data_IF_151434171215
#
_entry.id   IF_151434171215
#
_cell.length_a   1.000
_cell.length_b   1.000
_cell.length_c   1.000
_cell.angle_alpha   90.00
_cell.angle_beta   90.00
_cell.angle_gamma   90.00
#
_symmetry.space_group_name_H-M   'P 1'
#
loop_
_entity.id
_entity.type
_entity.pdbx_description
1 polymer ?
#
# COMPACT_ATOMS: atom_id res chain seq x y z
N UNK A 1 -15.74 7.08 -9.95
CA UNK A 1 -15.71 5.73 -10.25
C UNK A 1 -14.15 5.48 -11.16
N UNK A 2 -13.74 6.71 -11.74
CA UNK A 2 -12.48 7.09 -12.62
C UNK A 2 -11.46 7.96 -11.79
N UNK A 3 -11.36 7.88 -10.48
CA UNK A 3 -10.25 9.01 -9.61
C UNK A 3 -9.09 8.01 -9.50
N UNK A 4 -9.66 6.77 -8.78
CA UNK A 4 -8.41 5.86 -8.32
C UNK A 4 -7.27 5.49 -9.42
N UNK A 5 -8.01 5.59 -10.83
CA UNK A 5 -7.36 5.25 -12.16
C UNK A 5 -6.31 6.54 -12.49
N UNK A 6 -6.51 8.24 -11.63
CA UNK A 6 -5.17 8.65 -11.58
C UNK A 6 -4.38 8.47 -10.62
N UNK A 7 -4.78 7.81 -9.51
CA UNK A 7 -3.49 7.31 -8.74
C UNK A 7 -2.45 6.35 -8.95
N UNK A 8 -2.77 5.48 -10.30
CA UNK A 8 -2.64 4.69 -10.61
C UNK A 8 -1.19 4.72 -11.06
N UNK A 9 0.00 4.21 -10.87
CA UNK A 9 1.40 4.11 -10.88
C UNK A 9 1.17 4.67 -12.48
N UNK A 10 2.71 5.02 -12.84
CA UNK A 10 3.19 5.57 -14.25
C UNK A 10 4.73 4.95 -14.16
N UNK A 11 4.82 5.35 -15.51
CA UNK A 11 5.93 5.03 -16.06
C UNK A 11 7.55 6.17 -15.28
N UNK A 12 8.46 5.99 -15.62
CA UNK A 12 9.40 7.05 -15.33
C UNK A 12 9.31 7.10 -16.67
N UNK A 13 9.65 9.16 -16.79
CA UNK A 13 9.69 9.05 -18.75
C UNK A 13 10.56 9.07 -19.14
N UNK A 14 12.20 9.29 -18.54
CA UNK A 14 13.44 8.55 -19.22
C UNK A 14 13.28 7.39 -19.68
N UNK A 15 12.57 6.42 -18.40
CA UNK A 15 13.24 4.95 -18.85
C UNK A 15 12.22 4.44 -20.20
N UNK A 16 10.52 5.13 -20.00
CA UNK A 16 10.08 5.06 -21.08
C UNK A 16 10.74 5.68 -22.29
N UNK A 17 11.13 6.47 -22.25
CA UNK A 17 11.52 6.96 -23.52
C UNK A 17 12.95 6.04 -24.02
N UNK A 18 14.08 6.02 -22.88
CA UNK A 18 14.69 4.74 -23.47
C UNK A 18 14.12 3.42 -24.18
N UNK A 19 13.15 3.00 -23.95
CA UNK A 19 12.71 1.36 -23.92
C UNK A 19 12.30 1.35 -25.03
N UNK A 20 12.96 -0.07 -25.67
CA UNK A 20 11.85 -0.37 -26.93
C UNK A 20 10.48 -0.43 -26.97
N UNK A 21 9.70 -0.16 -27.60
CA UNK A 21 8.54 0.05 -27.95
C UNK A 21 8.29 -1.74 -29.05
N UNK A 22 7.25 -2.15 -28.45
CA UNK A 22 7.14 -3.84 -28.83
C UNK A 22 5.77 -3.66 -30.19
N UNK A 23 5.08 -2.79 -29.45
CA UNK A 23 3.38 -2.99 -30.31
C UNK A 23 2.48 -1.64 -29.11
N UNK A 24 1.36 -1.68 -29.77
CA UNK A 24 0.20 -0.93 -29.22
C UNK A 24 -0.93 -2.20 -29.00
N UNK A 25 -1.61 -1.83 -27.79
CA UNK A 25 -3.22 -2.87 -28.20
C UNK A 25 -4.37 -1.36 -27.38
N UNK A 26 -5.11 -1.61 -26.89
CA UNK A 26 -6.45 -0.94 -26.37
C UNK A 26 -6.19 -0.52 -25.04
N UNK A 27 -6.07 0.45 -24.89
CA UNK A 27 -6.08 0.97 -23.26
C UNK A 27 -7.23 0.48 -22.45
N UNK A 28 -7.20 -0.49 -21.53
CA UNK A 28 -8.37 -1.21 -21.00
C UNK A 28 -8.17 -1.25 -19.49
N UNK A 29 -7.14 -1.19 -18.55
CA UNK A 29 -7.33 -0.47 -17.04
C UNK A 29 -5.70 0.26 -17.24
N UNK A 30 -6.19 1.34 -16.72
CA UNK A 30 -5.02 2.53 -16.77
C UNK A 30 -3.92 2.40 -15.65
N UNK A 31 -3.15 2.62 -16.04
CA UNK A 31 -1.41 2.88 -15.01
C UNK A 31 -0.21 2.05 -16.12
N UNK A 32 0.81 1.68 -14.68
CA UNK A 32 1.91 1.22 -15.43
C UNK A 32 1.99 0.14 -14.41
N UNK A 33 2.76 -1.22 -15.55
CA UNK A 33 2.50 -2.52 -14.69
C UNK A 33 4.13 -2.88 -15.74
N UNK A 34 5.13 -3.72 -14.48
CA UNK A 34 5.82 -4.09 -15.12
C UNK A 34 5.89 -5.81 -14.41
N UNK A 35 6.19 -6.33 -15.19
CA UNK A 35 6.28 -7.86 -14.41
C UNK A 35 6.81 -9.23 -15.26
N UNK A 36 7.12 -10.37 -14.63
CA UNK A 36 7.28 -11.53 -15.62
C UNK A 36 6.29 -12.17 -16.48
N UNK A 37 6.40 -12.37 -17.48
CA UNK A 37 5.26 -13.13 -18.61
C UNK A 37 5.03 -14.15 -18.07
N UNK A 38 3.67 -14.23 -17.35
CA UNK A 38 2.94 -15.61 -17.03
C UNK A 38 1.90 -15.76 -17.83
N UNK A 39 2.23 -17.16 -18.75
CA UNK A 39 0.97 -17.51 -19.38
C UNK A 39 -0.23 -17.59 -19.15
N UNK A 40 -0.42 -18.25 -17.73
CA UNK A 40 -1.43 -19.64 -17.45
C UNK A 40 -1.80 -18.56 -15.60
N UNK A 41 -2.91 -18.89 -15.47
CA UNK A 41 -3.19 -18.14 -14.05
C UNK A 41 -2.79 -18.61 -12.90
N UNK A 42 -2.77 -20.15 -12.70
CA UNK A 42 -2.87 -20.77 -11.31
C UNK A 42 -1.01 -20.70 -11.37
N UNK A 43 -0.42 -20.52 -12.28
CA UNK A 43 0.93 -20.08 -12.19
C UNK A 43 1.64 -18.53 -12.34
N UNK A 44 0.69 -18.30 -12.49
CA UNK A 44 0.39 -16.29 -12.26
C UNK A 44 0.58 -16.17 -10.31
N UNK A 45 -0.47 -17.02 -9.82
CA UNK A 45 -0.21 -17.09 -8.89
C UNK A 45 0.87 -16.97 -7.77
N UNK A 46 1.55 -18.73 -8.59
CA UNK A 46 2.49 -18.68 -7.51
C UNK A 46 3.66 -17.95 -7.66
N UNK A 47 3.89 -17.42 -9.09
CA UNK A 47 4.87 -16.63 -9.62
C UNK A 47 4.92 -15.31 -8.77
N UNK A 48 3.78 -14.79 -8.12
CA UNK A 48 3.31 -13.56 -7.84
C UNK A 48 3.92 -13.24 -6.31
N UNK A 49 4.39 -14.80 -5.84
CA UNK A 49 4.70 -14.95 -4.74
C UNK A 49 6.03 -14.21 -4.30
N UNK A 50 6.89 -14.62 -5.53
CA UNK A 50 8.57 -14.46 -5.83
C UNK A 50 8.29 -13.49 -5.99
N UNK A 51 7.35 -12.20 -7.20
CA UNK A 51 7.99 -11.27 -7.59
C UNK A 51 6.99 -10.83 -8.78
N UNK A 52 6.94 -9.57 -9.20
CA UNK A 52 5.87 -8.83 -9.99
C UNK A 52 5.34 -9.63 -11.13
N UNK A 53 4.07 -10.08 -11.92
CA UNK A 53 3.74 -10.89 -12.97
C UNK A 53 3.18 -10.14 -13.50
N UNK A 54 3.18 -10.31 -14.80
CA UNK A 54 2.14 -9.66 -16.47
C UNK A 54 1.62 -10.86 -16.88
N UNK A 55 0.06 -11.02 -16.40
CA UNK A 55 -0.33 -12.18 -17.30
C UNK A 55 -0.43 -11.85 -18.52
N UNK A 56 -0.14 -12.60 -19.34
CA UNK A 56 -0.29 -12.40 -20.83
C UNK A 56 -1.02 -13.96 -21.11
N UNK A 57 -2.40 -13.66 -22.01
CA UNK A 57 -2.87 -14.64 -22.68
C UNK A 57 -3.51 -14.12 -24.07
N UNK A 58 -4.10 -14.97 -25.08
CA UNK A 58 -4.87 -14.99 -26.20
C UNK A 58 -6.31 -13.77 -25.26
N UNK A 59 -7.20 -14.42 -24.94
CA UNK A 59 -8.20 -14.04 -24.61
C UNK A 59 -8.41 -14.48 -22.44
N UNK A 60 -9.21 -13.84 -21.73
CA UNK A 60 -9.25 -13.81 -20.43
C UNK A 60 -10.53 -15.06 -20.75
N UNK A 61 -10.41 -15.96 -19.83
CA UNK A 61 -12.52 -16.44 -19.07
C UNK A 61 -11.92 -15.99 -17.62
N UNK A 62 -13.53 -16.49 -16.80
CA UNK A 62 -13.48 -16.75 -15.83
C UNK A 62 -12.63 -17.58 -14.59
N UNK A 63 -12.19 -18.09 -15.52
CA UNK A 63 -11.02 -19.62 -14.88
C UNK A 63 -9.72 -18.89 -14.72
N UNK A 64 -9.54 -17.55 -15.62
CA UNK A 64 -7.92 -17.07 -15.12
C UNK A 64 -8.36 -15.93 -14.07
N UNK A 65 -9.49 -15.50 -13.24
CA UNK A 65 -9.78 -14.53 -12.64
C UNK A 65 -9.11 -14.22 -10.87
N UNK A 66 -8.10 -16.07 -10.76
CA UNK A 66 -7.31 -15.97 -9.92
C UNK A 66 -5.57 -15.27 -9.94
N UNK A 67 -5.37 -15.51 -11.30
CA UNK A 67 -4.37 -15.32 -11.95
C UNK A 67 -4.10 -13.46 -12.12
N UNK A 68 -5.50 -13.45 -12.85
CA UNK A 68 -5.81 -11.38 -12.62
C UNK A 68 -5.38 -11.16 -11.29
N UNK A 69 -6.35 -11.61 -10.39
CA UNK A 69 -5.97 -10.66 -9.43
C UNK A 69 -4.49 -10.96 -8.87
N UNK A 70 -3.90 -11.86 -9.21
CA UNK A 70 -2.24 -12.17 -8.53
C UNK A 70 -1.56 -11.45 -9.55
N UNK A 71 -1.71 -10.58 -10.47
CA UNK A 71 -0.97 -10.42 -11.48
C UNK A 71 -1.05 -8.73 -11.11
N UNK A 72 0.24 -8.45 -11.57
CA UNK A 72 0.90 -6.82 -11.72
C UNK A 72 -0.13 -5.90 -12.98
N UNK A 73 -0.04 -6.41 -13.67
CA UNK A 73 -0.97 -6.32 -15.12
C UNK A 73 -1.24 -7.13 -16.08
N UNK A 74 -2.69 -7.45 -16.90
CA UNK A 74 -2.58 -8.04 -17.45
C UNK A 74 -2.97 -7.35 -19.25
N UNK A 75 -2.10 -8.64 -20.14
CA UNK A 75 -1.70 -8.60 -21.75
C UNK A 75 -2.70 -9.07 -22.01
N UNK A 76 -3.38 -8.72 -22.97
CA UNK A 76 -4.29 -9.77 -24.38
C UNK A 76 -4.08 -9.29 -25.83
N UNK A 77 -3.93 -10.55 -26.70
CA UNK A 77 -3.46 -10.17 -27.95
C UNK A 77 -4.62 -10.39 -28.30
N UNK A 78 -5.96 -9.91 -28.03
CA UNK A 78 -7.07 -10.31 -28.72
C UNK A 78 -8.68 -9.94 -27.20
N UNK A 79 -9.63 -9.56 -27.80
CA UNK A 79 -10.68 -8.43 -27.10
C UNK A 79 -10.18 -7.31 -27.37
N UNK A 80 -11.77 -6.49 -27.28
CA UNK A 80 -12.00 -5.16 -27.37
C UNK A 80 -12.04 -4.45 -25.83
N UNK A 81 -12.14 -3.33 -25.91
CA UNK A 81 -12.74 -2.85 -24.44
C UNK A 81 -13.68 -2.63 -23.57
N UNK A 82 -14.54 -3.91 -23.98
CA UNK A 82 -15.25 -4.35 -23.44
C UNK A 82 -15.34 -6.11 -23.24
N UNK A 83 -14.27 -6.37 -23.32
CA UNK A 83 -13.99 -7.96 -23.10
C UNK A 83 -14.00 -8.26 -21.91
N UNK A 84 -13.75 -9.40 -21.60
CA UNK A 84 -14.11 -10.08 -20.30
C UNK A 84 -12.62 -9.61 -18.95
N UNK A 85 -11.63 -9.37 -19.78
CA UNK A 85 -10.03 -8.49 -19.37
C UNK A 85 -10.36 -7.56 -19.29
N UNK A 86 -11.11 -6.68 -19.98
CA UNK A 86 -10.89 -4.86 -19.95
C UNK A 86 -12.00 -4.88 -18.50
N UNK A 87 -12.82 -5.52 -18.31
CA UNK A 87 -14.50 -5.34 -17.73
C UNK A 87 -13.73 -5.49 -16.23
N UNK A 88 -12.72 -6.97 -15.71
CA UNK A 88 -12.76 -7.60 -15.13
C UNK A 88 -11.58 -6.50 -14.20
N UNK A 89 -10.42 -6.34 -15.06
CA UNK A 89 -9.34 -5.49 -15.04
C UNK A 89 -9.97 -3.42 -14.33
N UNK A 90 -10.57 -3.47 -14.97
CA UNK A 90 -11.26 -2.20 -14.62
C UNK A 90 -12.27 -2.44 -13.25
N UNK A 91 -12.90 -3.22 -13.18
CA UNK A 91 -13.47 -3.16 -11.91
C UNK A 91 -12.77 -3.12 -10.05
N UNK A 92 -11.16 -3.93 -10.55
CA UNK A 92 -10.57 -4.52 -10.22
C UNK A 92 -9.03 -3.36 -9.91
N UNK A 93 -9.38 -2.40 -10.91
CA UNK A 93 -7.99 -1.30 -10.55
C UNK A 93 -6.75 -1.77 -11.18
N UNK A 94 -6.72 -3.14 -11.59
CA UNK A 94 -5.30 -3.56 -12.45
C UNK A 94 -4.96 -2.86 -14.03
N UNK A 95 -3.54 -2.59 -14.03
CA UNK A 95 -3.30 -2.01 -15.50
C UNK A 95 -4.01 -3.28 -16.59
N UNK A 96 -4.25 -3.00 -17.38
CA UNK A 96 -4.93 -4.13 -18.52
C UNK A 96 -4.38 -3.30 -19.87
N UNK A 97 -3.86 -4.23 -21.20
CA UNK A 97 -4.18 -3.55 -22.20
C UNK A 97 -4.66 -4.55 -23.02
N UNK A 98 -5.58 -4.47 -23.60
CA UNK A 98 -6.24 -5.41 -24.35
C UNK A 98 -6.13 -5.65 -26.04
N UNK A 99 -6.20 -6.61 -26.93
CA UNK A 99 -6.23 -6.72 -28.00
C UNK A 99 -5.28 -6.08 -29.25
N UNK A 100 -4.13 -6.23 -28.34
CA UNK A 100 -2.62 -6.23 -28.69
C UNK A 100 -2.11 -7.37 -30.00
N UNK A 101 -2.94 -6.99 -31.26
CA UNK A 101 -3.33 -7.69 -32.32
C UNK A 101 -1.70 -8.24 -33.08
N UNK A 102 -0.75 -7.86 -32.54
CA UNK A 102 0.35 -7.82 -32.91
C UNK A 102 1.39 -8.96 -32.28
N UNK A 103 0.81 -9.45 -30.88
CA UNK A 103 1.28 -10.02 -30.15
C UNK A 103 0.39 -11.80 -30.51
N UNK A 104 1.90 -12.79 -31.29
CA UNK A 104 1.78 -14.40 -31.10
C UNK A 104 2.37 -15.03 -30.03
N UNK A 105 0.83 -15.57 -29.68
CA UNK A 105 0.95 -16.55 -28.16
C UNK A 105 1.30 -17.57 -28.47
N UNK A 106 1.92 -18.19 -28.45
CA UNK A 106 2.29 -19.80 -28.24
C UNK A 106 2.47 -20.95 -26.99
N UNK A 107 1.33 -21.19 -26.82
CA UNK A 107 1.19 -22.59 -25.09
C UNK A 107 2.11 -23.11 -25.16
N UNK A 108 2.57 -23.78 -26.65
CA UNK A 108 3.83 -25.07 -26.69
C UNK A 108 4.40 -24.59 -26.13
N UNK A 109 5.06 -23.73 -26.92
CA UNK A 109 6.16 -23.00 -26.74
C UNK A 109 6.50 -22.51 -25.63
N UNK A 110 5.59 -21.65 -24.90
CA UNK A 110 5.51 -20.83 -23.88
C UNK A 110 6.17 -19.53 -24.33
N UNK A 111 5.76 -19.32 -25.14
CA UNK A 111 6.42 -17.66 -25.85
C UNK A 111 5.74 -17.25 -26.38
N UNK A 112 5.75 -15.58 -27.03
CA UNK A 112 5.16 -14.61 -26.97
C UNK A 112 5.86 -14.14 -27.96
N UNK A 113 5.54 -13.87 -29.39
CA UNK A 113 6.28 -13.22 -30.73
C UNK A 113 5.62 -12.08 -30.69
N UNK A 114 6.55 -10.86 -31.27
CA UNK A 114 5.91 -9.78 -31.56
C UNK A 114 7.19 -9.17 -32.78
N UNK A 115 7.17 -8.22 -33.82
CA UNK A 115 7.97 -7.58 -34.72
C UNK A 115 8.72 -8.57 -34.43
N UNK A 116 9.22 -9.75 -34.99
CA UNK A 116 10.14 -10.72 -35.14
C UNK A 116 11.24 -11.29 -34.05
N UNK A 117 10.65 -10.30 -32.44
CA UNK A 117 11.29 -10.94 -31.41
C UNK A 117 10.58 -11.72 -30.33
N UNK A 118 11.05 -12.44 -29.89
CA UNK A 118 10.81 -13.97 -29.01
C UNK A 118 11.02 -13.99 -27.37
N UNK A 119 9.63 -13.62 -27.07
CA UNK A 119 9.92 -13.38 -25.14
C UNK A 119 9.43 -14.88 -24.53
N UNK A 120 10.39 -15.29 -23.69
CA UNK A 120 9.48 -16.75 -23.00
C UNK A 120 8.76 -16.43 -21.85
N UNK A 121 8.19 -17.34 -21.24
CA UNK A 121 7.43 -17.29 -20.01
C UNK A 121 8.59 -16.94 -19.00
N UNK A 122 8.56 -16.15 -18.46
CA UNK A 122 9.70 -15.74 -16.70
C UNK A 122 10.39 -14.58 -17.58
N UNK A 123 10.27 -13.96 -18.87
CA UNK A 123 11.23 -12.40 -19.02
C UNK A 123 10.35 -11.78 -18.66
N UNK A 124 10.83 -10.24 -18.71
CA UNK A 124 9.93 -9.22 -18.46
C UNK A 124 9.07 -8.85 -19.47
N UNK A 125 8.09 -8.24 -19.42
CA UNK A 125 7.83 -7.34 -20.04
C UNK A 125 6.89 -5.86 -19.04
N UNK A 126 6.94 -5.11 -19.94
CA UNK A 126 6.25 -4.07 -19.32
C UNK A 126 4.97 -3.40 -20.13
N UNK A 127 3.87 -2.85 -19.29
CA UNK A 127 2.89 -2.45 -20.25
C UNK A 127 2.42 -1.13 -19.66
N UNK A 128 1.51 -0.26 -20.64
CA UNK A 128 1.00 1.15 -20.28
C UNK A 128 -0.30 1.15 -20.34
N UNK A 129 -1.22 0.71 -19.19
CA UNK A 129 -2.81 0.56 -19.86
C UNK A 129 -3.36 2.20 -19.84
N UNK A 130 -2.83 3.11 -19.48
CA UNK A 130 -2.89 4.44 -20.20
C UNK A 130 -3.37 4.51 -21.37
N UNK A 131 -2.25 4.26 -22.34
CA UNK A 131 -1.79 4.74 -23.51
C UNK A 131 -1.95 3.62 -24.60
N UNK A 132 -2.27 2.23 -23.83
CA UNK A 132 -2.10 0.57 -24.36
C UNK A 132 -0.81 0.29 -25.00
N UNK A 133 0.51 0.85 -24.66
CA UNK A 133 1.85 0.71 -24.99
C UNK A 133 2.44 -0.63 -24.42
N UNK A 134 3.00 -1.87 -25.43
CA UNK A 134 3.20 -2.51 -24.57
C UNK A 134 5.07 -2.36 -25.10
N UNK A 135 6.29 -3.08 -23.75
CA UNK A 135 7.84 -2.58 -24.09
C UNK A 135 8.11 -3.84 -23.52
N UNK A 136 9.44 -3.81 -24.25
CA UNK A 136 10.50 -5.00 -23.95
C UNK A 136 11.16 -4.94 -22.44
N UNK A 137 11.37 -5.89 -22.20
CA UNK A 137 12.33 -5.89 -19.93
C UNK A 137 11.36 -5.05 -18.87
N UNK A 138 12.24 -5.06 -18.12
CA UNK A 138 11.61 -4.50 -17.00
C UNK A 138 11.79 -2.91 -16.81
N UNK A 139 10.64 -1.83 -16.97
CA UNK A 139 10.24 -0.64 -16.86
C UNK A 139 10.48 -0.31 -15.54
N UNK A 140 11.29 0.60 -14.62
CA UNK A 140 11.10 1.29 -13.49
C UNK A 140 9.75 2.14 -13.31
N UNK A 141 9.03 1.66 -12.79
CA UNK A 141 7.22 2.48 -12.43
C UNK A 141 7.67 3.47 -11.70
N UNK A 142 6.95 4.82 -11.08
CA UNK A 142 7.02 5.94 -10.81
C UNK A 142 5.51 5.97 -9.72
N UNK A 143 5.51 6.64 -8.68
CA UNK A 143 4.02 7.05 -8.30
C UNK A 143 3.42 8.01 -9.48
N UNK A 144 2.09 8.20 -9.10
CA UNK A 144 1.17 8.73 -10.32
C UNK A 144 1.71 10.52 -9.93
N UNK A 145 1.67 10.86 -11.52
CA UNK A 145 1.73 11.93 -11.57
C UNK A 145 1.37 12.94 -10.29
N UNK A 146 0.36 12.82 -9.93
CA UNK A 146 -0.74 13.50 -9.05
C UNK A 146 -0.15 12.92 -7.69
N UNK A 147 0.35 11.96 -7.52
CA UNK A 147 1.16 11.51 -6.20
C UNK A 147 2.97 12.63 -6.01
N UNK A 148 3.33 12.06 -7.19
CA UNK A 148 4.51 13.20 -7.80
C UNK A 148 4.59 14.67 -7.27
N UNK A 149 3.62 15.27 -7.73
CA UNK A 149 3.08 16.84 -7.30
C UNK A 149 2.57 17.21 -5.91
N UNK A 150 1.79 15.97 -5.44
CA UNK A 150 1.45 16.44 -3.92
C UNK A 150 2.35 15.97 -3.02
N UNK A 151 3.16 14.65 -2.79
CA UNK A 151 3.68 14.41 -2.12
C UNK A 151 5.35 14.39 -1.90
N UNK A 152 5.55 13.67 -3.21
CA UNK A 152 7.35 14.01 -3.59
C UNK A 152 7.59 15.22 -3.96
N UNK A 153 7.00 16.28 -4.69
CA UNK A 153 7.04 17.32 -5.11
C UNK A 153 8.28 17.26 -6.12
N UNK A 154 8.07 16.36 -6.60
CA UNK A 154 9.29 16.04 -7.79
C UNK A 154 8.90 16.85 -9.02
N UNK A 155 7.53 16.69 -9.36
CA UNK A 155 6.70 17.61 -10.59
C UNK A 155 5.96 18.73 -10.28
N UNK A 156 6.08 19.80 -10.95
CA UNK A 156 5.80 20.72 -11.57
C UNK A 156 4.27 21.14 -11.76
N UNK A 157 3.37 21.27 -10.27
CA UNK A 157 2.02 21.34 -10.64
C UNK A 157 0.99 21.44 -12.39
N UNK A 158 1.91 23.08 -12.84
CA UNK A 158 2.05 23.33 -13.85
C UNK A 158 2.18 22.59 -15.32
N UNK A 159 3.00 21.46 -15.29
CA UNK A 159 3.39 20.20 -16.05
C UNK A 159 2.59 19.17 -16.64
N UNK A 160 1.79 18.97 -15.12
CA UNK A 160 0.91 17.68 -15.35
C UNK A 160 -0.39 17.76 -15.58
N UNK A 161 -0.85 17.56 -16.86
CA UNK A 161 -2.52 17.82 -16.96
C UNK A 161 -3.33 17.19 -15.65
N UNK A 162 -2.85 15.83 -15.76
CA UNK A 162 -3.95 14.97 -14.71
C UNK A 162 -3.95 15.66 -13.45
N UNK A 163 -3.19 15.70 -12.55
CA UNK A 163 -3.07 16.88 -11.57
C UNK A 163 -3.98 18.11 -11.91
N UNK A 164 -3.93 19.04 -12.80
CA UNK A 164 -4.85 19.95 -13.05
C UNK A 164 -6.00 19.78 -13.28
N UNK A 165 -6.51 18.58 -13.79
CA UNK A 165 -7.88 17.73 -13.70
C UNK A 165 -8.19 17.54 -12.46
N UNK A 166 -7.76 16.69 -11.73
CA UNK A 166 -7.54 16.42 -10.43
C UNK A 166 -7.87 17.77 -9.18
N UNK A 167 -7.43 18.82 -9.64
CA UNK A 167 -7.31 19.67 -8.72
C UNK A 167 -8.57 20.94 -8.89
N UNK A 168 -8.79 20.82 -10.08
CA UNK A 168 -10.05 21.16 -10.68
C UNK A 168 -11.25 20.45 -10.37
N UNK A 169 -11.45 18.85 -10.32
CA UNK A 169 -11.92 17.96 -9.39
C UNK A 169 -12.61 18.54 -8.20
N UNK A 170 -11.69 18.25 -7.47
CA UNK A 170 -11.27 18.67 -6.21
C UNK A 170 -11.98 19.91 -5.43
N UNK A 171 -11.82 20.55 -6.29
CA UNK A 171 -12.56 22.28 -6.05
C UNK A 171 -13.83 22.35 -6.04
N UNK A 172 -14.34 21.43 -7.55
CA UNK A 172 -15.79 21.06 -7.56
C UNK A 172 -16.62 20.60 -6.13
N UNK A 173 -15.76 19.45 -6.06
CA UNK A 173 -15.90 18.47 -4.63
C UNK A 173 -15.81 19.21 -3.37
N UNK A 174 -15.34 20.46 -2.83
CA UNK A 174 -15.25 20.72 -2.21
C UNK A 174 -16.64 21.83 -1.76
N UNK A 175 -16.84 22.22 -3.17
CA UNK A 175 -18.29 23.64 -3.09
C UNK A 175 -19.38 22.44 -3.44
N UNK A 176 -19.66 21.47 -3.52
CA UNK A 176 -20.63 20.48 -3.22
C UNK A 176 -20.58 19.69 -2.17
N UNK A 177 -19.65 19.49 -1.88
CA UNK A 177 -19.46 18.52 -0.07
C UNK A 177 -20.37 19.10 0.82
N UNK A 178 -21.27 18.42 1.53
CA UNK A 178 -21.99 18.90 2.74
C UNK A 178 -21.09 18.14 4.01
N UNK A 179 -20.33 17.73 3.68
CA UNK A 179 -19.41 16.34 4.77
C UNK A 179 -17.88 16.93 4.93
N UNK A 180 -17.20 17.18 6.00
CA UNK A 180 -15.82 17.25 6.03
C UNK A 180 -15.34 15.99 6.07
N UNK A 181 -14.14 15.46 5.18
CA UNK A 181 -13.12 14.76 5.02
C UNK A 181 -11.91 14.63 5.80
N UNK A 182 -11.98 13.77 7.10
CA UNK A 182 -10.89 13.77 7.81
C UNK A 182 -10.27 12.21 7.48
N UNK A 183 -8.87 12.30 7.81
CA UNK A 183 -7.93 11.43 7.94
C UNK A 183 -8.01 10.20 8.99
N UNK A 184 -7.47 9.19 8.67
CA UNK A 184 -7.13 8.24 10.09
C UNK A 184 -5.46 8.14 9.67
N UNK A 185 -4.92 8.82 10.73
CA UNK A 185 -2.87 9.33 10.49
C UNK A 185 -2.68 9.24 11.50
N UNK A 186 -1.45 8.12 12.03
CA UNK A 186 -0.64 8.34 13.32
C UNK A 186 0.53 8.48 13.58
N UNK A 187 1.28 8.82 12.27
CA UNK A 187 2.53 9.57 12.18
C UNK A 187 2.34 11.19 11.08
N UNK A 188 3.75 11.79 11.34
CA UNK A 188 3.93 12.94 11.01
C UNK A 188 3.88 12.72 8.80
N UNK A 189 4.17 11.94 8.74
CA UNK A 189 4.32 11.75 7.09
C UNK A 189 2.99 11.53 6.41
N UNK A 190 2.36 10.34 7.54
CA UNK A 190 0.83 10.26 7.26
C UNK A 190 -0.07 11.50 7.09
N UNK A 191 -0.10 12.02 7.89
CA UNK A 191 -0.59 13.39 8.56
C UNK A 191 -0.17 14.24 6.83
N UNK A 192 1.32 14.81 6.85
CA UNK A 192 1.25 15.74 5.47
C UNK A 192 0.46 14.90 4.28
N UNK A 193 0.75 13.84 4.14
CA UNK A 193 0.47 13.43 2.60
C UNK A 193 -1.36 13.31 2.82
N UNK A 194 -1.98 13.01 3.97
CA UNK A 194 -3.27 12.97 3.25
C UNK A 194 -3.94 14.66 3.53
N UNK A 195 -2.96 15.79 4.09
CA UNK A 195 -3.45 17.14 3.78
C UNK A 195 -3.08 17.87 2.39
N UNK A 196 -1.99 17.03 2.00
CA UNK A 196 -1.64 17.08 0.66
C UNK A 196 -2.89 16.55 -0.69
N UNK A 197 -3.59 15.52 -0.33
CA UNK A 197 -4.82 14.95 -0.80
C UNK A 197 -5.81 15.90 -0.48
N UNK A 198 -5.99 16.71 0.83
CA UNK A 198 -7.23 17.80 0.59
C UNK A 198 -7.82 17.38 1.96
N UNK A 199 -7.56 16.35 2.91
CA UNK A 199 -8.17 15.92 4.33
C UNK A 199 -8.20 17.46 5.05
N UNK A 200 -9.25 17.57 5.56
CA UNK A 200 -9.55 18.86 6.46
C UNK A 200 -9.20 18.27 7.84
N UNK A 201 -8.55 17.82 8.17
CA UNK A 201 -8.00 17.15 9.71
C UNK A 201 -7.77 15.73 9.76
N UNK A 202 -7.48 15.18 10.68
CA UNK A 202 -7.36 14.18 11.53
C UNK A 202 -8.51 13.46 12.17
N UNK A 203 -9.33 12.76 11.65
CA UNK A 203 -10.41 12.10 12.28
C UNK A 203 -10.60 11.13 13.79
N UNK A 204 -9.17 10.69 13.17
CA UNK A 204 -8.63 9.25 13.98
C UNK A 204 -6.88 9.44 14.10
N UNK A 205 -6.41 9.60 15.49
CA UNK A 205 -4.89 9.33 15.42
C UNK A 205 -4.99 8.01 16.60
N UNK A 206 -4.41 7.04 16.45
CA UNK A 206 -4.44 5.72 16.98
C UNK A 206 -3.46 5.97 17.93
N UNK A 207 -3.27 6.35 18.93
CA UNK A 207 -1.48 6.74 19.82
C UNK A 207 -1.07 5.16 19.97
N UNK A 208 -1.62 4.14 19.63
CA UNK A 208 -0.80 3.09 20.48
C UNK A 208 -0.22 2.25 19.51
N UNK A 209 -0.08 2.54 18.01
CA UNK A 209 0.58 2.53 16.62
C UNK A 209 2.41 3.21 17.02
N UNK A 210 2.00 4.41 17.61
CA UNK A 210 3.28 5.46 18.73
C UNK A 210 3.92 4.44 19.38
N UNK A 211 4.27 3.49 20.14
CA UNK A 211 4.45 2.26 21.03
C UNK A 211 5.20 1.40 20.34
N UNK A 212 4.42 0.91 19.19
CA UNK A 212 5.63 -0.54 18.69
C UNK A 212 6.58 -0.22 17.94
N UNK A 213 6.56 0.59 17.71
CA UNK A 213 8.44 1.59 17.46
C UNK A 213 9.78 1.38 18.11
N UNK A 214 10.73 0.07 17.87
CA UNK A 214 11.83 0.41 18.29
C UNK A 214 12.02 0.10 20.19
N UNK A 215 12.63 1.22 20.69
CA UNK A 215 12.85 1.01 21.55
C UNK A 215 11.51 1.49 22.59
N UNK A 216 10.68 2.06 22.20
CA UNK A 216 9.07 2.62 22.83
C UNK A 216 8.53 1.62 23.32
N UNK A 217 8.72 0.42 22.38
CA UNK A 217 8.02 -1.30 23.34
C UNK A 217 8.55 -1.88 24.48
N UNK A 218 9.42 -1.25 24.81
CA UNK A 218 10.36 -1.87 26.06
C UNK A 218 9.83 -0.62 27.50
N UNK A 219 9.77 0.59 26.79
CA UNK A 219 9.20 1.70 27.66
C UNK A 219 7.81 1.12 28.35
N UNK A 220 7.08 0.22 27.25
CA UNK A 220 5.74 0.39 27.53
C UNK A 220 5.28 -1.04 28.17
N UNK A 221 6.55 -1.67 27.93
CA UNK A 221 7.02 -3.56 28.90
C UNK A 221 7.16 -3.12 30.07
N UNK A 222 8.31 -2.21 30.61
CA UNK A 222 8.34 -1.95 31.96
C UNK A 222 7.10 -1.06 32.71
N UNK A 223 6.37 -0.28 31.96
CA UNK A 223 4.95 -0.29 32.69
C UNK A 223 4.28 -1.01 33.14
N UNK A 224 3.91 -1.97 32.24
CA UNK A 224 2.91 -2.99 32.17
C UNK A 224 3.56 -4.38 33.39
N UNK A 225 4.53 -3.93 33.44
CA UNK A 225 5.52 -5.29 34.36
C UNK A 225 5.76 -4.89 35.57
N UNK A 226 5.32 -3.15 35.83
CA UNK A 226 5.60 -2.57 37.26
C UNK A 226 5.09 -2.67 38.35
N UNK A 227 5.27 -3.28 39.67
CA UNK A 227 4.98 -3.93 40.47
C UNK A 227 3.84 -2.97 41.16
N UNK A 228 4.64 -1.62 41.42
CA UNK A 228 3.74 -0.26 42.06
C UNK A 228 3.49 0.79 41.16
N UNK A 229 2.71 1.49 41.69
CA UNK A 229 2.77 2.75 41.49
C UNK A 229 3.66 4.00 40.55
N UNK A 230 4.85 3.39 41.70
CA UNK A 230 6.28 4.62 41.57
C UNK A 230 6.90 4.07 40.71
N UNK A 231 7.33 2.95 40.10
CA UNK A 231 7.89 2.16 39.07
C UNK A 231 7.30 2.28 37.84
N UNK A 232 5.82 2.19 37.66
CA UNK A 232 4.59 2.84 36.52
C UNK A 232 5.14 3.85 36.32
N UNK A 233 4.88 4.75 37.22
CA UNK A 233 5.11 6.51 36.71
C UNK A 233 6.50 6.56 36.11
N UNK A 234 7.38 6.06 36.79
CA UNK A 234 9.10 6.10 35.80
C UNK A 234 8.94 5.68 34.67
N UNK A 235 8.24 4.35 34.44
CA UNK A 235 8.35 3.92 33.14
C UNK A 235 7.06 5.06 31.71
N UNK A 236 6.02 5.43 32.80
CA UNK A 236 5.38 6.20 31.59
C UNK A 236 6.03 7.38 31.30
N UNK A 237 7.12 8.11 32.60
CA UNK A 237 8.02 8.88 32.15
C UNK A 237 8.77 9.01 30.56
N UNK A 238 9.17 7.95 30.68
CA UNK A 238 9.84 7.24 29.36
C UNK A 238 9.40 7.76 28.34
N UNK A 239 7.90 7.28 28.16
CA UNK A 239 6.84 7.47 27.15
C UNK A 239 6.60 8.94 26.36
N UNK A 240 6.62 9.84 27.79
CA UNK A 240 6.03 11.11 27.57
C UNK A 240 7.18 12.18 26.42
N UNK A 241 8.48 11.90 26.39
CA UNK A 241 8.95 12.81 25.49
C UNK A 241 8.61 11.98 24.22
N UNK A 242 8.96 10.90 23.87
CA UNK A 242 8.43 9.97 22.41
C UNK A 242 7.07 10.73 21.68
N UNK A 243 6.03 10.12 22.75
CA UNK A 243 4.24 10.87 22.42
C UNK A 243 4.72 12.26 22.24
N UNK A 244 5.15 12.94 23.26
CA UNK A 244 4.93 14.73 22.73
C UNK A 244 5.68 14.82 21.34
N UNK A 245 7.13 14.32 20.91
CA UNK A 245 8.08 14.43 19.96
C UNK A 245 6.95 14.01 18.82
N UNK A 246 6.53 13.13 18.75
CA UNK A 246 5.73 12.78 17.83
C UNK A 246 4.06 13.69 17.17
N UNK A 247 3.63 13.96 18.52
CA UNK A 247 2.27 14.69 18.28
C UNK A 247 3.03 16.54 17.99
N UNK A 248 4.17 16.41 18.36
CA UNK A 248 4.68 18.50 17.49
C UNK A 248 4.84 18.00 16.35
N UNK A 249 5.52 16.60 15.61
CA UNK A 249 5.38 16.23 14.20
C UNK A 249 3.94 16.53 14.03
N UNK A 250 3.23 15.91 14.26
CA UNK A 250 2.13 15.91 13.48
C UNK A 250 0.70 17.36 14.10
N UNK A 251 1.14 17.85 14.87
CA UNK A 251 1.00 19.12 14.93
C UNK A 251 1.07 20.32 13.65
N UNK A 252 2.70 19.93 13.39
CA UNK A 252 3.44 20.87 12.58
C UNK A 252 2.62 20.31 11.29
N UNK A 253 2.30 19.51 11.14
CA UNK A 253 1.82 18.80 9.55
C UNK A 253 0.33 19.57 9.30
N UNK A 254 -0.06 19.66 10.60
CA UNK A 254 -2.06 20.11 9.96
C UNK A 254 -1.47 20.78 10.02
N UNK A 255 -0.65 22.12 10.09
CA UNK A 255 -0.82 23.41 10.19
C UNK A 255 -2.51 24.24 10.38
N UNK A 256 -2.61 24.40 11.78
CA UNK A 256 -3.74 24.68 12.49
C UNK A 256 -5.02 23.63 12.17
N UNK A 257 -5.00 22.77 11.18
CA UNK A 257 -6.38 21.88 11.34
C UNK A 257 -6.58 21.23 12.36
N UNK A 258 -7.84 20.63 12.39
CA UNK A 258 -8.60 19.68 13.52
C UNK A 258 -7.56 18.22 13.67
N UNK A 259 -7.53 17.84 14.79
CA UNK A 259 -6.64 16.60 15.40
C UNK A 259 -7.93 15.91 16.19
N UNK A 260 -7.92 14.47 16.18
CA UNK A 260 -9.38 13.45 17.20
C UNK A 260 -7.47 12.80 17.38
N UNK A 261 -7.63 12.62 19.06
CA UNK A 261 -6.43 11.77 19.52
C UNK A 261 -7.41 11.00 20.22
N UNK A 262 -6.79 9.50 19.40
CA UNK A 262 -7.56 8.43 20.72
C UNK A 262 -7.00 8.14 21.75
N UNK A 263 -7.04 8.09 22.81
CA UNK A 263 -6.55 7.90 23.99
C UNK A 263 -6.25 5.93 23.58
N UNK A 264 -5.57 5.40 24.77
CA UNK A 264 -4.81 4.21 24.51
C UNK A 264 -6.01 2.93 24.73
N UNK A 265 -6.21 2.39 23.23
CA UNK A 265 -7.11 1.19 23.69
C UNK A 265 -7.18 -0.35 23.21
N UNK A 266 -5.85 -0.93 23.04
CA UNK A 266 -5.99 -2.32 22.93
C UNK A 266 -5.65 -2.79 24.46
N UNK A 267 -6.11 -4.47 25.12
CA UNK A 267 -5.71 -4.81 26.30
C UNK A 267 -4.13 -5.01 25.79
N UNK A 268 -3.50 -4.41 27.31
CA UNK A 268 -2.15 -4.50 27.78
C UNK A 268 -1.55 -6.12 27.61
N UNK A 269 -1.90 -7.04 27.09
CA UNK A 269 -1.87 -8.23 26.74
C UNK A 269 -1.09 -8.24 25.32
N UNK A 270 -1.20 -7.17 24.50
CA UNK A 270 -0.94 -7.44 22.63
C UNK A 270 0.46 -6.50 22.98
N UNK A 271 0.74 -5.96 24.14
CA UNK A 271 2.19 -5.49 24.20
C UNK A 271 3.62 -6.59 24.51
N UNK A 272 3.24 -7.38 25.28
CA UNK A 272 4.04 -8.99 25.81
C UNK A 272 4.18 -9.72 24.90
N UNK A 273 5.11 -10.56 24.68
CA UNK A 273 5.48 -11.50 23.95
C UNK A 273 4.57 -12.48 24.58
N UNK A 274 4.19 -13.15 23.43
CA UNK A 274 3.49 -14.55 23.31
C UNK A 274 4.37 -15.46 23.66
N UNK A 275 5.50 -15.74 22.86
CA UNK A 275 6.27 -16.99 22.49
C UNK A 275 7.54 -17.21 24.36
N UNK A 276 7.88 -18.45 24.62
CA UNK A 276 8.83 -18.09 25.85
C UNK A 276 10.04 -17.98 25.44
N UNK A 277 10.67 -17.89 23.80
CA UNK A 277 12.05 -16.86 24.29
C UNK A 277 11.74 -15.85 23.96
N UNK A 278 10.81 -14.93 23.19
CA UNK A 278 11.31 -13.31 24.03
C UNK A 278 10.45 -13.19 24.65
N UNK A 279 9.92 -14.03 25.56
CA UNK A 279 9.67 -13.74 27.65
C UNK A 279 10.87 -13.65 27.99
N UNK A 280 11.98 -15.09 26.98
CA UNK A 280 13.35 -14.70 28.38
C UNK A 280 14.30 -13.33 27.96
N UNK A 281 13.91 -13.25 26.23
CA UNK A 281 14.95 -12.10 26.35
C UNK A 281 14.09 -10.63 26.25
N UNK A 282 13.08 -10.36 26.93
CA UNK A 282 12.17 -8.90 27.61
C UNK A 282 12.78 -9.37 29.14
N UNK A 283 12.89 -10.52 29.79
CA UNK A 283 13.19 -10.98 31.13
C UNK A 283 14.51 -10.04 31.42
N UNK A 284 15.62 -10.34 30.34
CA UNK A 284 16.95 -10.21 30.82
C UNK A 284 17.08 -8.77 30.22
N UNK A 285 16.49 -8.46 28.84
CA UNK A 285 16.19 -6.71 28.99
C UNK A 285 15.95 -6.02 29.93
N UNK A 286 15.02 -6.10 30.61
CA UNK A 286 14.72 -5.67 31.87
C UNK A 286 15.20 -5.65 33.07
N UNK A 287 15.59 -6.38 33.18
CA UNK A 287 16.93 -6.91 34.45
C UNK A 287 15.12 -7.69 35.55
N UNK A 288 14.30 -8.27 34.82
CA UNK A 288 13.31 -8.68 35.94
C UNK A 288 13.16 -10.59 35.42
N UNK A 289 12.73 -10.93 36.35
CA UNK A 289 12.94 -12.79 36.53
C UNK A 289 11.84 -13.01 35.39
N UNK A 290 12.08 -14.24 34.82
CA UNK A 290 11.12 -14.78 33.72
C UNK A 290 9.89 -15.17 34.20
N UNK A 291 10.00 -15.63 35.76
CA UNK A 291 8.72 -15.82 36.37
C UNK A 291 7.45 -14.98 36.71
N UNK A 292 8.15 -13.46 36.75
CA UNK A 292 7.35 -12.42 37.11
C UNK A 292 6.84 -12.53 35.93
N UNK A 293 7.22 -12.30 34.20
CA UNK A 293 7.05 -11.67 32.79
C UNK A 293 5.80 -13.04 32.58
N UNK A 294 6.29 -13.99 32.58
CA UNK A 294 5.12 -15.10 33.41
C UNK A 294 3.96 -14.87 33.11
N UNK A 295 4.04 -14.63 34.97
CA UNK A 295 3.12 -14.59 35.89
C UNK A 295 2.17 -12.93 34.97
N UNK A 296 2.82 -11.84 34.52
CA UNK A 296 2.01 -10.88 34.19
C UNK A 296 1.43 -10.59 33.05
N UNK A 297 1.73 -11.89 32.08
CA UNK A 297 1.04 -12.44 30.34
C UNK A 297 0.29 -13.39 30.69
N UNK A 298 0.31 -14.59 31.83
CA UNK A 298 -1.11 -15.05 32.52
C UNK A 298 -1.89 -14.24 33.00
N UNK A 299 -1.89 -13.29 33.70
CA UNK A 299 -2.48 -12.02 34.55
C UNK A 299 -3.49 -11.06 33.52
N UNK A 300 -2.63 -11.07 32.60
CA UNK A 300 -3.08 -9.91 31.39
C UNK A 300 -4.43 -10.96 30.30
N UNK A 301 -4.05 -12.24 30.38
CA UNK A 301 -4.80 -12.74 29.35
C UNK A 301 -6.29 -12.85 29.66
N UNK A 302 -6.72 -12.54 28.76
CA UNK A 302 -7.98 -12.95 28.63
C UNK A 302 -9.00 -13.44 26.97
N UNK A 303 -9.54 -14.36 27.40
CA UNK A 303 -10.19 -15.09 26.78
C UNK A 303 -10.85 -14.69 25.27
N UNK A 304 -11.56 -13.48 25.54
CA UNK A 304 -11.82 -12.09 24.54
C UNK A 304 -11.71 -11.04 24.80
N UNK A 305 -10.27 -10.72 24.20
CA UNK A 305 -9.65 -9.33 24.30
C UNK A 305 -10.37 -8.00 23.43
N UNK A 306 -11.34 -8.91 22.46
CA UNK A 306 -12.10 -7.47 21.87
C UNK A 306 -13.24 -6.96 23.32
N UNK A 307 -13.54 -7.89 24.37
CA UNK A 307 -14.75 -7.14 25.54
C UNK A 307 -14.10 -7.21 26.23
N UNK A 308 -12.31 -7.19 27.05
CA UNK A 308 -12.09 -7.37 28.03
C UNK A 308 -11.43 -5.60 28.62
N UNK A 309 -10.26 -5.58 29.15
CA UNK A 309 -9.84 -4.40 29.78
C UNK A 309 -9.07 -4.01 29.33
N UNK A 310 -9.53 -2.80 28.28
CA UNK A 310 -9.08 -1.90 26.89
C UNK A 310 -9.54 -0.77 26.93
N UNK A 311 -9.30 0.00 26.41
CA UNK A 311 -9.99 1.35 26.53
C UNK A 311 -10.30 2.33 27.51
N UNK A 312 -11.25 2.80 28.09
CA UNK A 312 -11.37 3.30 29.15
C UNK A 312 -11.75 3.00 30.20
N UNK A 313 -11.40 1.92 30.18
CA UNK A 313 -11.74 0.92 31.81
C UNK A 313 -10.30 1.05 32.06
#
# INVERSE_FOLDING_TARGET
>A
EQLDQVLAPVFDIAAQKAAKKLCKGLPAGPGAASGKICMNAERAVEAAKQGPVLLVRQETSPEDLRGMIAAEGILTARGGVSSHAALVARQMGKVCVCGAAELDIDYKTRSVKVNGSTYKEGDYLSINGTNGEIFAGELKTAPSEIIQVLVDKKLDPRKSRDFKNFSQLMDWCAKATKMDVRTNADSPSQVANAIAFGASGIGLCRTEHMFFEGNRIDAMRQMILADNEVDRRKALKKLLPYQRKDFQGIFKALEGRPATIRLLDPPLHEFLPHDQAAQRDLAKKLGVSLASVKKRVEDLHEFNPMLGHRGCR
#
